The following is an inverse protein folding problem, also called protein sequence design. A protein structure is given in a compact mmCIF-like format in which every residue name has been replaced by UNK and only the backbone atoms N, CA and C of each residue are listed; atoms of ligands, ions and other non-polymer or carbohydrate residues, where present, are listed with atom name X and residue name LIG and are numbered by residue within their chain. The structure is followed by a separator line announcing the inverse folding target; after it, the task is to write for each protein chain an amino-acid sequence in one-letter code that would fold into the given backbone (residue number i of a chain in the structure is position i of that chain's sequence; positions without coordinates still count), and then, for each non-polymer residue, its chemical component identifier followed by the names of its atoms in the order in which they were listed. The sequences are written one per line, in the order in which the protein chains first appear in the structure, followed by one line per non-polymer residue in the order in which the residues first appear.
data_IF_930133241254
#
_entry.id   IF_930133241254
#
_cell.length_a   1.000
_cell.length_b   1.000
_cell.length_c   1.000
_cell.angle_alpha   90.00
_cell.angle_beta   90.00
_cell.angle_gamma   90.00
#
_symmetry.space_group_name_H-M   'P 1'
#
loop_
_entity.id
_entity.type
_entity.pdbx_description
1 polymer ?
#
# COMPACT_ATOMS: atom_id res chain seq x y z
N UNK A 1 19.34 -11.56 4.58
CA UNK A 1 20.48 -11.44 4.05
C UNK A 1 21.04 -11.46 2.49
N UNK A 2 20.80 -12.06 1.71
CA UNK A 2 21.08 -11.93 0.02
C UNK A 2 21.19 -10.41 -0.10
N UNK A 3 19.66 -9.70 -0.60
CA UNK A 3 19.39 -7.94 -0.97
C UNK A 3 20.34 -7.23 -0.15
N UNK A 4 20.73 -6.85 1.30
CA UNK A 4 22.04 -6.14 1.56
C UNK A 4 23.60 -6.30 0.84
N UNK A 5 23.72 -7.17 0.81
CA UNK A 5 25.06 -7.67 -0.20
C UNK A 5 24.83 -7.34 -1.43
N UNK A 6 23.85 -7.49 -2.41
CA UNK A 6 23.73 -7.03 -3.60
C UNK A 6 23.56 -5.84 -3.60
N UNK A 7 22.74 -4.76 -3.02
CA UNK A 7 22.61 -3.47 -2.70
C UNK A 7 24.02 -2.75 -2.36
N UNK A 8 25.22 -3.71 -1.61
CA UNK A 8 26.25 -2.72 -1.58
C UNK A 8 27.55 -3.20 -2.56
N UNK A 9 27.02 -4.07 -3.42
CA UNK A 9 27.48 -4.16 -4.82
C UNK A 9 27.48 -3.53 -5.54
N UNK A 10 25.95 -3.13 -5.76
CA UNK A 10 25.52 -1.58 -6.50
C UNK A 10 26.49 -0.29 -6.51
N UNK A 11 26.51 -0.25 -5.47
CA UNK A 11 27.13 1.13 -4.59
C UNK A 11 28.61 0.94 -4.56
N UNK A 12 29.26 -0.07 -4.97
CA UNK A 12 30.64 -0.31 -4.96
C UNK A 12 30.65 -0.01 -6.96
N UNK A 13 30.06 -0.65 -7.43
CA UNK A 13 29.53 -0.19 -8.75
C UNK A 13 29.44 1.21 -9.31
N UNK A 14 28.79 1.64 -8.47
CA UNK A 14 28.34 3.13 -8.98
C UNK A 14 29.47 3.68 -8.44
N UNK A 15 29.89 3.66 -7.19
CA UNK A 15 31.16 4.50 -7.15
C UNK A 15 32.54 4.25 -8.24
N UNK A 16 32.47 3.12 -8.44
CA UNK A 16 33.68 3.16 -9.63
C UNK A 16 33.49 3.78 -11.14
N UNK A 17 32.12 4.06 -11.47
CA UNK A 17 31.31 4.91 -12.36
C UNK A 17 32.46 6.27 -12.34
N UNK A 18 31.79 6.71 -11.26
CA UNK A 18 31.94 8.36 -10.62
C UNK A 18 33.47 8.34 -11.17
N UNK A 19 34.92 7.46 -11.45
CA UNK A 19 36.02 7.81 -11.87
C UNK A 19 36.20 7.83 -13.29
N UNK A 20 34.88 7.76 -14.35
CA UNK A 20 35.33 7.08 -15.51
C UNK A 20 34.49 8.54 -16.66
N UNK A 21 34.42 9.34 -15.74
CA UNK A 21 33.65 10.83 -16.03
C UNK A 21 34.60 11.18 -17.50
N UNK A 22 34.23 11.62 -18.64
CA UNK A 22 35.44 12.14 -19.59
C UNK A 22 35.14 13.67 -19.33
N UNK A 23 35.86 14.17 -20.07
CA UNK A 23 35.87 15.73 -19.54
C UNK A 23 36.37 15.67 -21.61
N UNK A 24 35.26 16.78 -21.90
CA UNK A 24 34.81 16.75 -23.47
C UNK A 24 34.79 18.55 -23.77
N UNK A 25 36.14 19.29 -24.12
CA UNK A 25 35.94 20.66 -24.68
C UNK A 25 34.76 21.33 -25.09
N UNK A 26 33.60 20.20 -25.91
CA UNK A 26 32.72 20.35 -26.64
C UNK A 26 31.10 19.96 -25.96
N UNK A 27 31.77 19.08 -25.18
CA UNK A 27 30.34 18.32 -24.52
C UNK A 27 30.33 18.64 -23.22
N UNK A 28 31.51 18.59 -22.58
CA UNK A 28 31.60 19.19 -20.91
C UNK A 28 31.89 17.85 -20.13
N UNK A 29 31.47 17.81 -18.93
CA UNK A 29 32.25 16.20 -18.40
C UNK A 29 30.75 14.83 -18.19
N UNK A 30 31.04 13.94 -18.81
CA UNK A 30 30.05 12.92 -19.57
C UNK A 30 30.60 11.26 -19.07
N UNK A 31 29.42 10.70 -18.94
CA UNK A 31 29.83 9.04 -19.04
C UNK A 31 29.75 8.23 -20.54
N UNK A 32 30.44 7.43 -20.87
CA UNK A 32 30.44 6.74 -22.16
C UNK A 32 29.10 5.92 -22.44
N UNK A 33 28.62 5.83 -23.58
CA UNK A 33 27.53 4.86 -23.65
C UNK A 33 26.75 3.95 -23.02
N UNK A 34 28.62 3.12 -22.70
CA UNK A 34 28.11 1.87 -22.16
C UNK A 34 27.99 1.47 -20.30
N UNK A 35 29.07 2.96 -19.96
CA UNK A 35 29.12 3.33 -18.38
C UNK A 35 27.27 4.28 -17.97
N UNK A 36 27.03 5.15 -19.10
CA UNK A 36 25.63 5.47 -19.04
C UNK A 36 24.46 4.23 -18.37
N UNK A 37 24.53 3.12 -19.41
CA UNK A 37 23.53 1.77 -19.73
C UNK A 37 23.97 0.94 -18.14
N UNK A 38 24.95 1.35 -17.80
CA UNK A 38 25.30 0.19 -16.77
C UNK A 38 25.07 1.08 -15.62
N UNK A 39 24.88 2.43 -15.22
CA UNK A 39 24.60 3.36 -14.23
C UNK A 39 22.75 3.22 -14.38
N UNK A 40 22.45 3.34 -15.14
CA UNK A 40 20.82 3.03 -15.68
C UNK A 40 20.30 1.64 -15.10
N UNK A 41 21.15 0.52 -15.39
CA UNK A 41 20.67 -0.49 -15.00
C UNK A 41 20.86 -1.18 -13.70
N UNK A 42 21.80 -0.55 -12.42
CA UNK A 42 22.58 -0.32 -11.37
C UNK A 42 21.43 0.59 -10.77
N UNK A 43 20.74 1.48 -11.07
CA UNK A 43 20.16 2.41 -10.56
C UNK A 43 18.24 1.55 -10.50
N UNK A 44 17.71 0.82 -11.78
CA UNK A 44 17.04 -0.49 -11.63
C UNK A 44 16.80 -1.38 -10.41
N UNK A 45 18.01 -1.63 -10.88
CA UNK A 45 18.38 -2.72 -10.13
C UNK A 45 18.19 -2.50 -8.32
N UNK A 46 19.15 -1.64 -7.86
CA UNK A 46 18.58 -0.65 -6.62
C UNK A 46 17.42 -1.08 -6.14
N UNK A 47 16.92 -0.11 -6.70
CA UNK A 47 15.45 0.68 -6.79
C UNK A 47 14.26 -0.57 -6.85
N UNK A 48 14.40 -1.65 -7.70
CA UNK A 48 13.40 -3.19 -7.56
C UNK A 48 13.92 -3.38 -6.52
N UNK A 49 15.15 -4.19 -5.31
CA UNK A 49 15.79 -4.07 -4.11
C UNK A 49 14.93 -3.49 -2.59
N UNK A 50 15.31 -2.43 -3.01
CA UNK A 50 14.84 -1.55 -2.23
C UNK A 50 13.18 -1.17 -1.95
N UNK A 51 12.47 -1.48 -2.88
CA UNK A 51 10.97 -1.63 -3.06
C UNK A 51 10.90 -3.25 -2.34
N UNK A 52 11.51 -4.06 -2.80
CA UNK A 52 11.10 -5.21 -1.99
C UNK A 52 11.38 -5.43 -0.69
N UNK A 53 12.06 -4.63 -0.30
CA UNK A 53 12.59 -4.75 0.89
C UNK A 53 11.99 -3.47 2.20
N UNK A 54 11.73 -2.51 1.45
CA UNK A 54 11.12 -1.47 2.24
C UNK A 54 9.61 -1.04 1.90
N UNK A 55 9.11 -1.72 1.04
CA UNK A 55 7.75 -1.85 0.34
C UNK A 55 7.67 -0.86 -0.85
N UNK A 56 6.60 -0.66 -1.68
CA UNK A 56 6.94 0.13 -2.72
C UNK A 56 6.61 1.68 -2.45
N UNK A 57 7.56 2.45 -3.33
CA UNK A 57 6.77 4.06 -2.88
C UNK A 57 7.48 4.32 -1.52
N UNK A 58 9.00 3.76 -1.06
CA UNK A 58 9.45 4.21 -0.41
C UNK A 58 10.42 5.50 -0.74
N UNK A 59 10.79 6.27 0.39
CA UNK A 59 11.78 7.74 -0.33
C UNK A 59 12.96 7.17 -0.87
N UNK A 60 13.97 6.17 -0.68
CA UNK A 60 14.84 5.86 -1.46
C UNK A 60 14.71 5.19 -2.82
N UNK A 61 13.72 4.57 -3.06
CA UNK A 61 13.18 4.05 -3.98
C UNK A 61 12.80 5.26 -5.17
N UNK A 62 11.97 6.00 -4.76
CA UNK A 62 11.29 7.06 -5.52
C UNK A 62 12.32 8.08 -5.79
N UNK A 63 13.24 8.48 -5.00
CA UNK A 63 14.70 9.51 -5.02
C UNK A 63 15.59 8.46 -6.15
N UNK A 64 15.73 7.47 -5.99
CA UNK A 64 16.32 6.23 -7.58
C UNK A 64 15.51 6.83 -8.91
N UNK A 65 14.50 6.88 -8.38
CA UNK A 65 13.37 7.20 -10.29
C UNK A 65 13.52 8.91 -10.08
N UNK A 66 13.47 9.63 -9.45
CA UNK A 66 14.04 11.26 -9.85
C UNK A 66 15.22 11.17 -10.17
N UNK A 67 15.89 10.52 -10.22
CA UNK A 67 17.43 10.87 -10.39
C UNK A 67 17.75 10.61 -11.92
N UNK A 68 17.11 9.37 -12.50
CA UNK A 68 17.46 8.60 -13.76
C UNK A 68 16.26 9.69 -15.09
N UNK A 69 15.73 10.30 -14.21
CA UNK A 69 15.03 11.66 -14.99
C UNK A 69 15.61 12.72 -15.37
N UNK A 70 16.93 12.62 -14.60
CA UNK A 70 17.71 14.32 -14.44
C UNK A 70 18.63 13.82 -15.04
N UNK A 71 18.81 13.75 -16.51
CA UNK A 71 19.74 13.33 -17.56
C UNK A 71 20.15 14.81 -18.18
N UNK A 72 20.11 15.56 -17.30
CA UNK A 72 20.94 17.18 -18.12
C UNK A 72 21.61 17.42 -17.92
N UNK A 73 23.26 16.43 -17.82
CA UNK A 73 24.36 16.52 -17.41
C UNK A 73 25.01 16.77 -18.72
N UNK A 74 24.87 16.45 -20.11
CA UNK A 74 25.67 16.98 -21.05
C UNK A 74 24.67 17.06 -22.14
N UNK A 75 25.11 18.29 -23.27
CA UNK A 75 23.90 18.36 -24.69
C UNK A 75 23.92 16.88 -24.81
N UNK A 76 24.41 15.42 -24.60
CA UNK A 76 23.69 14.73 -25.32
C UNK A 76 22.86 13.37 -24.73
N UNK A 77 22.28 14.22 -23.25
CA UNK A 77 21.23 13.66 -22.13
C UNK A 77 22.30 12.14 -21.40
N UNK A 78 23.21 12.44 -21.09
CA UNK A 78 23.16 11.05 -19.82
C UNK A 78 23.16 12.09 -18.58
N UNK A 79 24.18 10.84 -17.30
CA UNK A 79 23.61 11.00 -15.98
C UNK A 79 24.93 11.99 -15.43
N UNK A 80 24.76 13.21 -14.76
CA UNK A 80 25.74 14.12 -14.63
C UNK A 80 26.66 13.40 -13.24
N UNK A 81 27.67 13.77 -12.76
CA UNK A 81 28.74 13.62 -11.41
C UNK A 81 27.79 13.56 -10.69
N UNK A 82 27.12 14.33 -10.49
CA UNK A 82 26.52 14.64 -9.10
C UNK A 82 25.12 13.87 -8.92
N UNK A 83 24.83 13.42 -10.29
CA UNK A 83 23.38 12.27 -10.28
C UNK A 83 24.01 10.77 -10.24
N UNK A 84 25.28 9.98 -10.53
CA UNK A 84 25.92 9.18 -9.81
C UNK A 84 26.16 8.95 -8.30
N UNK A 85 26.90 10.23 -7.73
CA UNK A 85 26.87 10.30 -6.60
C UNK A 85 25.58 10.46 -5.71
N UNK A 86 24.71 11.05 -5.75
CA UNK A 86 23.58 10.89 -5.20
C UNK A 86 22.62 9.29 -5.17
N UNK A 87 23.13 9.23 -6.31
CA UNK A 87 22.17 8.35 -6.59
C UNK A 87 22.68 7.04 -5.74
N UNK A 88 24.13 6.84 -5.34
CA UNK A 88 24.84 5.84 -4.55
C UNK A 88 24.67 6.44 -2.86
N UNK A 89 24.40 7.37 -2.68
CA UNK A 89 24.17 7.82 -1.13
C UNK A 89 22.50 8.09 -1.27
N UNK A 90 21.89 7.61 -1.95
CA UNK A 90 20.43 7.23 -1.79
C UNK A 90 20.24 5.89 -1.34
N UNK A 91 20.94 4.46 -1.79
CA UNK A 91 21.48 3.40 -2.01
C UNK A 91 21.88 3.03 -0.57
N UNK A 92 23.42 3.99 0.22
CA UNK A 92 23.53 3.56 1.01
C UNK A 92 22.89 4.00 2.16
N UNK A 93 22.10 4.88 1.95
CA UNK A 93 20.65 5.16 2.82
C UNK A 93 19.58 4.51 3.17
N UNK A 94 19.45 3.88 1.95
CA UNK A 94 18.15 2.47 2.08
C UNK A 94 18.86 1.78 2.72
N UNK A 95 20.26 1.36 2.49
CA UNK A 95 21.15 -0.44 2.93
C UNK A 95 21.38 0.27 4.92
N UNK A 96 21.19 1.29 4.70
CA UNK A 96 21.23 1.31 6.61
C UNK A 96 19.95 1.45 7.27
N UNK A 97 18.69 2.00 6.45
CA UNK A 97 17.17 1.50 7.19
C UNK A 97 16.99 0.14 7.00
N UNK A 98 17.43 -0.60 5.85
CA UNK A 98 17.39 -2.15 6.26
C UNK A 98 18.06 -2.88 7.04
N UNK A 99 19.19 -2.18 7.59
CA UNK A 99 19.64 -2.87 8.68
C UNK A 99 19.13 -1.98 10.15
N UNK A 100 18.40 -1.37 10.28
CA UNK A 100 17.83 -0.54 11.28
C UNK A 100 15.96 -1.29 11.36
N UNK A 101 15.93 -1.78 10.22
CA UNK A 101 14.59 -2.32 10.45
C UNK A 101 14.61 -3.82 11.57
N UNK A 102 15.66 -4.55 11.83
CA UNK A 102 15.50 -5.55 12.73
C UNK A 102 15.72 -4.97 14.14
N UNK A 103 16.37 -3.90 14.06
CA UNK A 103 15.76 -3.44 15.20
C UNK A 103 14.73 -2.49 15.80
N UNK A 104 14.20 -1.74 14.84
CA UNK A 104 12.93 -1.37 14.87
C UNK A 104 11.55 -2.49 15.19
N UNK A 105 11.98 -3.88 14.41
CA UNK A 105 11.57 -4.94 14.64
C UNK A 105 11.44 -5.15 15.69
N UNK A 106 11.83 -5.33 16.29
CA UNK A 106 12.65 -5.63 17.66
C UNK A 106 12.10 -4.63 18.71
N UNK A 107 11.38 -3.26 18.68
CA UNK A 107 11.48 -2.56 19.43
C UNK A 107 9.93 -2.23 18.85
N UNK A 108 8.74 -3.17 17.52
CA UNK A 108 7.89 -3.21 17.62
C UNK A 108 7.27 -4.61 17.01
N UNK A 109 7.64 -5.48 17.58
CA UNK A 109 7.37 -6.96 18.03
C UNK A 109 6.58 -6.74 19.55
N UNK A 110 5.37 -6.79 19.43
CA UNK A 110 4.42 -8.05 20.55
C UNK A 110 3.49 -6.90 20.98
N UNK A 111 2.60 -6.46 19.86
CA UNK A 111 0.67 -6.80 19.96
C UNK A 111 0.58 -6.81 18.55
N UNK A 112 -0.18 -7.43 18.12
CA UNK A 112 -0.85 -7.57 16.83
C UNK A 112 -1.28 -6.41 16.71
N UNK A 113 -0.45 -5.70 15.81
CA UNK A 113 -1.32 -4.23 15.30
C UNK A 113 -3.14 -4.61 14.84
N UNK A 114 -3.75 -4.45 15.17
CA UNK A 114 -5.43 -4.85 14.93
C UNK A 114 -5.46 -4.96 13.58
N UNK A 115 -5.73 -6.02 12.87
CA UNK A 115 -6.24 -5.82 11.47
C UNK A 115 -7.69 -5.39 11.81
N UNK A 116 -8.49 -4.53 10.99
CA UNK A 116 -10.17 -4.37 10.55
C UNK A 116 -10.98 -5.52 10.30
N UNK A 117 -10.57 -6.19 9.53
CA UNK A 117 -10.73 -7.70 9.36
C UNK A 117 -9.94 -8.91 10.00
N UNK A 118 -10.15 -9.65 10.90
CA UNK A 118 -9.55 -10.88 11.36
C UNK A 118 -8.89 -11.44 10.16
N UNK A 119 -7.46 -11.86 10.46
CA UNK A 119 -6.80 -13.30 9.43
C UNK A 119 -7.38 -14.28 8.94
N UNK A 120 -7.87 -14.73 10.22
CA UNK A 120 -8.84 -16.08 9.85
C UNK A 120 -10.06 -15.89 9.68
N UNK A 121 -11.36 -15.27 9.45
CA UNK A 121 -12.20 -14.19 8.59
C UNK A 121 -11.75 -14.52 6.83
N UNK A 122 -10.75 -13.64 6.87
CA UNK A 122 -10.46 -13.15 5.10
C UNK A 122 -9.54 -14.82 4.81
N UNK A 123 -9.54 -15.84 5.74
CA UNK A 123 -9.29 -17.05 5.06
C UNK A 123 -10.00 -18.02 4.81
N UNK A 124 -10.83 -18.02 5.72
CA UNK A 124 -12.73 -18.23 5.60
C UNK A 124 -13.07 -17.94 4.00
N UNK A 125 -13.30 -16.64 3.95
CA UNK A 125 -13.56 -16.27 2.66
C UNK A 125 -12.45 -16.81 1.54
N UNK A 126 -11.40 -16.44 1.45
CA UNK A 126 -10.93 -17.45 0.19
C UNK A 126 -10.70 -18.51 0.28
N UNK A 127 -11.09 -19.57 1.30
CA UNK A 127 -11.49 -20.90 0.82
C UNK A 127 -12.57 -21.38 0.32
N UNK A 128 -13.72 -20.14 0.28
CA UNK A 128 -15.00 -20.44 -0.20
C UNK A 128 -15.11 -21.03 -1.92
N UNK A 129 -15.26 -21.87 -2.31
CA UNK A 129 -15.56 -22.23 -3.54
C UNK A 129 -16.71 -22.57 -4.01
N UNK A 130 -17.60 -21.22 -3.98
CA UNK A 130 -19.14 -21.05 -4.24
C UNK A 130 -19.39 -21.46 -5.76
N UNK A 131 -20.43 -21.90 -6.61
CA UNK A 131 -20.92 -22.67 -7.64
C UNK A 131 -20.91 -21.24 -8.49
N UNK A 132 -21.94 -20.21 -8.18
CA UNK A 132 -22.19 -19.13 -8.90
C UNK A 132 -21.96 -18.02 -8.02
N UNK A 133 -20.74 -17.93 -7.50
CA UNK A 133 -20.16 -16.43 -6.88
C UNK A 133 -18.78 -16.26 -7.18
N UNK A 134 -18.75 -15.19 -7.58
CA UNK A 134 -16.82 -14.79 -7.54
C UNK A 134 -16.24 -13.61 -6.67
N UNK A 135 -15.76 -14.13 -5.39
CA UNK A 135 -15.40 -13.52 -3.95
C UNK A 135 -14.12 -12.87 -4.48
N UNK A 136 -13.49 -13.05 -5.20
CA UNK A 136 -12.07 -11.80 -5.74
C UNK A 136 -11.95 -11.05 -5.56
N UNK A 137 -12.72 -9.92 -5.66
CA UNK A 137 -13.45 -8.46 -5.00
C UNK A 137 -13.76 -8.23 -3.80
N UNK A 138 -14.13 -8.92 -2.78
CA UNK A 138 -14.93 -9.04 -1.98
C UNK A 138 -13.10 -9.12 -1.24
N UNK A 139 -12.87 -10.33 -1.46
CA UNK A 139 -10.81 -10.68 -0.97
C UNK A 139 -10.40 -9.35 -0.66
N UNK A 140 -10.27 -8.82 -2.22
CA UNK A 140 -9.41 -7.55 -2.45
C UNK A 140 -10.16 -6.50 -1.92
N UNK A 141 -10.85 -6.17 -1.79
CA UNK A 141 -12.04 -5.10 -0.67
C UNK A 141 -11.33 -5.43 1.11
N UNK A 142 -11.45 -6.24 1.32
CA UNK A 142 -10.86 -6.88 2.80
C UNK A 142 -9.70 -6.47 2.92
N UNK A 143 -8.75 -7.01 2.42
CA UNK A 143 -7.10 -6.91 1.78
C UNK A 143 -6.99 -5.39 2.15
N UNK A 144 -7.51 -4.56 1.16
CA UNK A 144 -7.47 -2.89 1.11
C UNK A 144 -7.76 -2.43 2.22
N UNK A 145 -8.62 -2.69 2.88
CA UNK A 145 -10.06 -2.44 4.58
C UNK A 145 -8.35 -2.40 5.34
N UNK A 146 -8.09 -3.66 5.66
CA UNK A 146 -6.97 -4.22 6.76
C UNK A 146 -5.60 -2.86 6.42
N UNK A 147 -5.27 -2.87 4.99
CA UNK A 147 -4.10 -1.57 4.95
C UNK A 147 -4.62 -0.96 5.34
N UNK A 148 -5.50 0.12 4.59
CA UNK A 148 -5.79 1.25 5.04
C UNK A 148 -5.80 1.73 6.41
N UNK A 149 -6.35 0.79 7.23
CA UNK A 149 -6.22 0.64 8.47
C UNK A 149 -5.28 0.71 9.54
N UNK A 150 -4.36 -0.28 8.96
CA UNK A 150 -2.53 -0.68 9.13
C UNK A 150 -2.07 0.98 8.95
N UNK A 151 -2.43 1.79 8.35
CA UNK A 151 -1.97 3.09 7.71
C UNK A 151 -2.59 4.17 8.34
N UNK A 152 -3.48 4.29 9.42
CA UNK A 152 -4.65 4.83 10.13
C UNK A 152 -4.95 5.76 8.66
N UNK A 153 -5.49 5.33 7.62
CA UNK A 153 -6.29 5.99 6.42
C UNK A 153 -7.31 6.54 7.00
N UNK A 154 -8.17 6.60 7.84
CA UNK A 154 -9.46 6.66 8.29
C UNK A 154 -10.72 6.53 7.41
N UNK A 155 -10.23 8.06 6.48
CA UNK A 155 -11.20 8.55 5.21
C UNK A 155 -11.13 7.07 3.92
N UNK A 156 -10.14 6.88 3.75
CA UNK A 156 -9.81 5.23 2.92
C UNK A 156 -10.54 3.96 3.93
N UNK A 157 -10.95 3.78 5.04
CA UNK A 157 -11.10 2.89 5.66
C UNK A 157 -12.83 3.10 6.19
N UNK A 158 -13.31 4.38 6.33
CA UNK A 158 -15.02 4.60 5.90
C UNK A 158 -15.04 4.47 4.55
N UNK A 159 -14.72 4.89 3.43
CA UNK A 159 -14.87 4.33 2.05
C UNK A 159 -15.26 2.82 1.69
N UNK A 160 -14.02 2.28 2.68
CA UNK A 160 -13.78 0.64 1.89
C UNK A 160 -15.15 -0.16 2.63
N UNK A 161 -15.21 0.12 4.56
CA UNK A 161 -16.35 -0.09 4.65
C UNK A 161 -17.91 -0.03 3.52
N UNK A 162 -17.98 1.21 3.40
CA UNK A 162 -19.02 1.12 2.52
C UNK A 162 -19.12 0.26 1.27
N UNK A 163 -18.08 0.26 0.36
CA UNK A 163 -17.73 -0.33 -0.78
C UNK A 163 -17.84 -1.94 -0.59
N UNK A 164 -17.42 -2.39 0.72
CA UNK A 164 -17.75 -4.03 1.35
C UNK A 164 -19.04 -3.78 1.36
N UNK A 165 -20.29 -3.18 2.14
CA UNK A 165 -21.44 -3.02 2.37
C UNK A 165 -22.47 -3.23 0.82
N UNK A 166 -21.79 -2.39 0.19
CA UNK A 166 -22.80 -2.19 -1.28
C UNK A 166 -22.22 -3.41 -2.15
N UNK A 167 -20.96 -4.44 -2.21
CA UNK A 167 -20.99 -5.73 -2.75
C UNK A 167 -21.85 -6.58 -2.43
N UNK A 168 -21.93 -6.71 -1.21
CA UNK A 168 -22.28 -8.02 -0.47
C UNK A 168 -23.73 -8.88 -0.18
N UNK A 169 -24.62 -7.27 -0.97
CA UNK A 169 -26.47 -7.36 -0.67
C UNK A 169 -26.70 -8.86 -1.64
N UNK A 170 -26.10 -9.30 -2.98
CA UNK A 170 -26.69 -10.08 -3.99
C UNK A 170 -26.37 -11.83 -3.37
N UNK A 171 -25.44 -11.83 -2.52
CA UNK A 171 -25.83 -12.91 -1.66
C UNK A 171 -27.05 -13.06 -0.61
N UNK A 172 -27.65 -12.37 -0.12
CA UNK A 172 -28.31 -11.90 0.98
C UNK A 172 -29.63 -11.90 0.10
N UNK A 173 -29.96 -12.60 -1.24
CA UNK A 173 -31.11 -12.32 -2.04
C UNK A 173 -31.71 -10.68 -2.27
N UNK A 174 -30.56 -9.72 -1.85
CA UNK A 174 -30.99 -8.23 -1.63
C UNK A 174 -30.29 -7.33 -2.82
N UNK A 175 -30.78 -6.47 -2.41
CA UNK A 175 -30.36 -5.30 -3.99
C UNK A 175 -29.58 -4.66 -3.08
N UNK A 176 -29.85 -4.05 -2.43
CA UNK A 176 -29.67 -2.98 -1.16
C UNK A 176 -29.16 -3.30 0.16
N UNK A 177 -28.11 -2.78 0.44
CA UNK A 177 -27.44 -2.84 2.19
C UNK A 177 -28.40 -2.73 3.15
N UNK A 178 -29.59 -1.63 2.85
CA UNK A 178 -30.55 -1.25 3.16
C UNK A 178 -31.92 -2.55 3.80
N UNK A 179 -31.79 -3.35 2.58
CA UNK A 179 -33.04 -4.43 2.37
C UNK A 179 -32.08 -5.55 2.93
N UNK A 180 -30.76 -6.23 3.00
CA UNK A 180 -30.06 -6.89 3.92
C UNK A 180 -30.15 -6.81 5.58
N UNK A 181 -30.42 -5.17 5.93
CA UNK A 181 -30.39 -4.59 7.52
C UNK A 181 -32.11 -5.35 7.80
N UNK A 182 -32.68 -4.91 6.97
CA UNK A 182 -34.36 -4.47 7.17
C UNK A 182 -34.97 -5.76 6.94
N UNK A 183 -34.87 -6.65 5.85
CA UNK A 183 -35.41 -7.78 5.33
C UNK A 183 -34.91 -9.29 5.34
N UNK A 184 -33.88 -9.04 5.57
CA UNK A 184 -32.55 -10.81 6.07
C UNK A 184 -33.05 -11.37 6.63
N UNK A 185 -33.88 -12.63 6.91
CA UNK A 185 -34.37 -13.62 7.67
C UNK A 185 -33.51 -13.70 8.49
N UNK A 186 -32.32 -13.42 8.86
CA UNK A 186 -31.41 -13.49 10.27
C UNK A 186 -31.75 -13.57 11.87
N UNK A 187 -31.13 -13.75 12.31
CA UNK A 187 -31.34 -13.73 13.90
C UNK A 187 -31.85 -12.36 14.09
N UNK A 188 -32.54 -12.09 15.54
CA UNK A 188 -32.47 -10.58 16.17
C UNK A 188 -31.11 -9.80 16.36
N UNK A 189 -30.21 -10.32 16.93
CA UNK A 189 -28.98 -10.09 16.96
C UNK A 189 -27.93 -9.25 15.46
N UNK A 190 -28.33 -10.23 14.60
CA UNK A 190 -27.28 -10.15 13.12
C UNK A 190 -28.35 -8.80 12.75
N UNK A 191 -29.78 -8.74 12.94
CA UNK A 191 -30.61 -7.73 12.05
C UNK A 191 -30.00 -6.09 13.09
N UNK A 192 -30.13 -6.66 14.15
CA UNK A 192 -29.63 -5.15 15.16
C UNK A 192 -27.88 -4.26 14.61
N UNK A 193 -27.03 -5.53 14.91
CA UNK A 193 -25.55 -5.22 13.95
C UNK A 193 -26.11 -4.73 12.71
N UNK A 194 -26.46 -5.02 11.78
CA UNK A 194 -26.71 -4.68 10.51
C UNK A 194 -27.53 -2.99 10.45
N UNK A 195 -28.15 -3.30 10.89
CA UNK A 195 -28.96 -1.38 11.19
C UNK A 195 -28.12 -0.56 11.73
N UNK A 196 -27.52 -1.31 12.71
CA UNK A 196 -26.24 -0.36 13.78
C UNK A 196 -25.07 0.30 12.42
N UNK A 197 -24.54 -1.11 11.76
CA UNK A 197 -23.61 -0.94 10.63
C UNK A 197 -24.40 0.15 9.28
N UNK A 198 -25.46 -0.26 8.84
CA UNK A 198 -26.19 0.39 7.64
C UNK A 198 -26.09 2.11 8.21
N UNK A 199 -26.61 2.50 9.36
CA UNK A 199 -27.20 3.94 10.31
C UNK A 199 -25.94 5.01 10.37
N UNK A 200 -24.90 3.95 10.66
CA UNK A 200 -23.75 4.84 11.15
C UNK A 200 -23.12 5.35 10.33
N UNK A 201 -22.31 4.23 9.48
CA UNK A 201 -21.24 4.36 8.58
C UNK A 201 -21.58 4.72 7.18
N UNK A 202 -22.96 4.58 7.04
CA UNK A 202 -23.35 5.33 5.58
C UNK A 202 -23.33 6.71 5.43
N UNK A 203 -23.70 7.55 6.71
CA UNK A 203 -23.33 8.65 7.05
C UNK A 203 -21.98 9.40 7.06
N UNK A 204 -21.64 8.31 7.65
CA UNK A 204 -19.84 8.72 8.10
C UNK A 204 -19.49 8.99 6.99
N UNK A 205 -19.64 7.31 5.92
CA UNK A 205 -18.45 7.51 4.76
C UNK A 205 -19.25 8.60 3.69
N UNK A 206 -20.45 8.66 3.35
CA UNK A 206 -21.12 9.64 2.72
C UNK A 206 -20.85 11.20 2.59
N UNK A 207 -20.13 11.78 3.87
CA UNK A 207 -19.96 12.75 4.33
C UNK A 207 -18.58 12.86 3.98
N UNK A 208 -17.94 11.92 4.03
CA UNK A 208 -16.08 11.94 3.42
C UNK A 208 -16.17 11.95 2.15
N UNK A 209 -16.89 11.01 1.27
CA UNK A 209 -17.17 11.40 -0.11
C UNK A 209 -17.94 12.50 -0.59
N UNK A 210 -18.93 13.15 0.06
CA UNK A 210 -19.51 14.35 -0.98
C UNK A 210 -19.18 15.42 -0.10
N UNK A 211 -18.65 15.45 1.04
CA UNK A 211 -18.75 16.77 1.70
C UNK A 211 -18.16 17.77 1.14
N UNK A 212 -17.93 19.17 0.61
CA UNK A 212 -17.33 20.25 0.07
C UNK A 212 -16.55 20.83 1.13
N UNK A 213 -15.28 21.39 0.91
CA UNK A 213 -13.94 21.81 1.88
C UNK A 213 -14.54 23.02 2.59
N UNK A 214 -14.44 23.45 3.39
CA UNK A 214 -14.97 24.29 4.84
C UNK A 214 -13.69 24.99 4.70
N UNK A 215 -13.90 26.50 5.80
CA UNK A 215 -12.85 26.78 6.57
C UNK A 215 -11.98 26.77 7.18
N UNK A 216 -12.70 25.31 8.33
CA UNK A 216 -12.01 25.11 9.32
C UNK A 216 -12.36 22.89 8.77
N UNK A 217 -11.50 22.34 9.14
CA UNK A 217 -11.92 20.48 8.72
C UNK A 217 -11.63 19.70 10.08
N UNK A 218 -12.40 19.07 10.51
CA UNK A 218 -12.37 17.97 11.61
C UNK A 218 -12.18 16.71 11.02
N UNK A 219 -10.81 16.09 10.62
CA UNK A 219 -10.38 14.95 10.35
C UNK A 219 -10.98 13.46 10.75
N UNK A 220 -11.44 12.72 10.57
CA UNK A 220 -11.55 11.36 11.04
C UNK A 220 -10.74 10.90 12.26
N UNK A 221 -10.67 9.99 13.02
CA UNK A 221 -10.17 9.20 14.01
C UNK A 221 -10.69 8.07 13.94
N UNK A 222 -9.91 6.39 14.64
CA UNK A 222 -10.54 5.70 14.40
C UNK A 222 -11.73 5.29 14.93
N UNK A 223 -11.67 6.07 16.44
CA UNK A 223 -13.26 5.75 16.87
C UNK A 223 -14.73 6.25 16.11
N UNK A 224 -14.18 6.70 15.04
CA UNK A 224 -15.42 7.32 13.64
C UNK A 224 -15.47 6.50 12.88
N UNK A 225 -14.60 5.42 12.34
CA UNK A 225 -14.54 4.71 11.51
C UNK A 225 -14.35 3.34 11.85
N UNK A 226 -14.61 3.03 13.40
CA UNK A 226 -14.62 1.62 13.99
C UNK A 226 -15.78 1.01 13.83
N UNK A 227 -16.13 -0.19 12.80
CA UNK A 227 -17.39 -1.12 12.58
C UNK A 227 -16.64 -2.25 12.61
N UNK A 228 -15.91 -2.82 13.22
CA UNK A 228 -15.28 -3.80 13.19
C UNK A 228 -16.05 -5.19 13.56
N UNK A 229 -16.17 -4.78 14.90
CA UNK A 229 -17.40 -6.02 15.61
C UNK A 229 -18.66 -5.95 14.38
N UNK A 230 -19.09 -5.35 13.99
CA UNK A 230 -20.55 -5.31 13.17
C UNK A 230 -20.20 -5.83 11.62
N UNK A 231 -19.02 -5.69 11.17
CA UNK A 231 -18.43 -6.11 10.45
C UNK A 231 -18.23 -8.03 10.26
N UNK A 232 -17.61 -7.98 10.99
CA UNK A 232 -17.44 -9.30 11.53
C UNK A 232 -18.48 -10.30 11.61
N UNK A 233 -19.83 -9.84 12.30
CA UNK A 233 -20.92 -10.45 11.90
C UNK A 233 -21.61 -10.75 10.76
N UNK A 234 -21.30 -9.47 9.40
CA UNK A 234 -21.93 -9.26 8.22
C UNK A 234 -20.83 -11.11 7.71
N UNK A 235 -19.65 -10.32 8.38
CA UNK A 235 -18.65 -11.63 7.12
C UNK A 235 -19.07 -12.90 7.64
N UNK A 236 -19.34 -13.10 8.99
CA UNK A 236 -20.00 -14.85 9.13
C UNK A 236 -20.49 -15.17 9.13
N UNK A 237 -21.74 -14.47 8.54
CA UNK A 237 -23.15 -14.47 8.03
C UNK A 237 -22.50 -14.90 6.47
N UNK A 238 -22.12 -13.89 5.63
CA UNK A 238 -21.70 -14.45 3.86
C UNK A 238 -21.17 -15.58 4.28
N UNK A 239 -20.00 -15.78 4.66
CA UNK A 239 -19.63 -17.31 5.26
C UNK A 239 -20.52 -18.57 5.00
N UNK A 240 -21.04 -18.22 6.28
CA UNK A 240 -22.43 -19.42 6.10
C UNK A 240 -23.57 -19.68 5.14
N UNK A 241 -23.59 -18.63 4.27
CA UNK A 241 -24.53 -18.71 3.28
C UNK A 241 -23.89 -19.60 2.02
N UNK A 242 -22.86 -19.41 1.92
CA UNK A 242 -21.79 -19.74 0.21
C UNK A 242 -21.03 -21.18 0.93
N UNK A 243 -20.87 -21.56 1.78
CA UNK A 243 -20.75 -23.09 2.72
C UNK A 243 -21.76 -24.07 2.30
#
# INVERSE_FOLDING_TARGET
MSTEVDLLKITAAMQALESKFVDSSSLGTYLQSDDEAEFKRLSIEAKAMLDHELGRLNDFSTNLLLTGNQTSGSYLGGPSLSVVRNSRAVIEGGINQIRRKPNQAIAKTKADDPTYVSPSRLAEIRALTPANWDVSRLVRLLEELNAAYAHHCHMSVAMLVRAVTDHVPPVFASKTFAEVANNYAGTKSFRGSMQHLHGSMKNIADAHLHVQIRKSETLPNEAQVDFRADMDVLLAEFVRILQ
#
